data_IF_215850502529
#
_entry.id   IF_215850502529
#
_cell.length_a   1.000
_cell.length_b   1.000
_cell.length_c   1.000
_cell.angle_alpha   90.00
_cell.angle_beta   90.00
_cell.angle_gamma   90.00
#
_symmetry.space_group_name_H-M   'P 1'
#
loop_
_entity.id
_entity.type
_entity.pdbx_description
1 polymer ?
#
# COMPACT_ATOMS: atom_id res chain seq x y z
N UNK A 1 14.58 1.68 -16.18
CA UNK A 1 13.40 1.14 -15.78
C UNK A 1 12.49 0.13 -16.85
N UNK A 2 12.41 -0.81 -16.35
CA UNK A 2 11.23 -1.63 -17.79
C UNK A 2 10.01 -0.73 -17.90
N UNK A 3 9.53 -0.93 -18.93
CA UNK A 3 8.47 -0.16 -19.41
C UNK A 3 7.36 -1.06 -18.98
N UNK A 4 7.25 -2.01 -18.57
CA UNK A 4 6.19 -2.95 -18.38
C UNK A 4 6.14 -3.02 -16.28
N UNK A 5 7.03 -2.99 -15.93
CA UNK A 5 7.17 -2.55 -14.47
C UNK A 5 6.45 -1.38 -13.96
N UNK A 6 6.99 -0.10 -14.41
CA UNK A 6 6.37 1.20 -14.55
C UNK A 6 4.84 1.46 -14.85
N UNK A 7 4.35 0.02 -16.27
CA UNK A 7 3.45 0.09 -16.62
C UNK A 7 2.08 -0.18 -15.27
N UNK A 8 2.72 -1.58 -15.01
CA UNK A 8 2.08 -2.41 -13.47
C UNK A 8 1.87 -1.18 -12.54
N UNK A 9 3.02 -0.98 -11.84
CA UNK A 9 3.11 0.05 -10.70
C UNK A 9 1.88 1.14 -11.30
N UNK A 10 1.85 1.52 -12.27
CA UNK A 10 1.23 3.36 -12.82
C UNK A 10 -0.19 2.80 -12.11
N UNK A 11 -1.18 1.35 -13.08
CA UNK A 11 -1.80 0.62 -13.01
C UNK A 11 -2.27 0.31 -11.36
N UNK A 12 -1.29 -0.38 -10.90
CA UNK A 12 -1.60 -0.63 -9.32
C UNK A 12 -2.17 0.40 -8.41
N UNK A 13 -1.58 2.01 -8.53
CA UNK A 13 -1.71 2.93 -8.48
C UNK A 13 -3.02 3.96 -8.23
N UNK A 14 -3.27 3.48 -9.41
CA UNK A 14 -4.70 4.26 -10.19
C UNK A 14 -5.86 3.08 -9.53
N UNK A 15 -6.26 1.59 -9.54
CA UNK A 15 -6.55 0.86 -8.75
C UNK A 15 -6.80 1.17 -7.44
N UNK A 16 -5.94 1.23 -6.56
CA UNK A 16 -5.63 1.66 -4.95
C UNK A 16 -6.40 2.61 -4.79
N UNK A 17 -5.87 3.79 -5.69
CA UNK A 17 -6.58 5.15 -4.85
C UNK A 17 -8.19 5.22 -5.62
N UNK A 18 -8.27 4.58 -6.67
CA UNK A 18 -10.02 3.97 -7.06
C UNK A 18 -10.64 3.49 -6.10
N UNK A 19 -10.00 2.50 -5.53
CA UNK A 19 -11.19 1.63 -4.47
C UNK A 19 -10.54 1.88 -3.43
N UNK A 20 -9.65 2.57 -3.25
CA UNK A 20 -9.48 3.32 -1.59
C UNK A 20 -10.07 4.29 -1.34
N UNK A 21 -10.37 5.43 -2.26
CA UNK A 21 -11.26 6.75 -1.88
C UNK A 21 -13.02 5.99 -1.95
N UNK A 22 -13.46 4.79 -2.80
CA UNK A 22 -14.67 4.48 -2.88
C UNK A 22 -14.82 3.62 -1.21
N UNK A 23 -13.96 2.61 -0.51
CA UNK A 23 -14.36 2.45 0.85
C UNK A 23 -14.01 3.60 1.71
N UNK A 24 -13.39 4.64 1.64
CA UNK A 24 -13.04 5.32 2.45
C UNK A 24 -14.66 6.50 2.36
N UNK A 25 -15.45 6.22 1.44
CA UNK A 25 -16.35 7.35 1.33
C UNK A 25 -17.78 5.89 1.68
N UNK A 26 -17.60 5.22 1.86
CA UNK A 26 -18.39 4.15 2.59
C UNK A 26 -18.22 4.43 3.96
N UNK A 27 -17.32 4.40 4.55
CA UNK A 27 -16.53 4.60 5.71
C UNK A 27 -17.47 6.11 6.25
N UNK A 28 -17.48 6.86 5.61
CA UNK A 28 -18.13 8.59 5.89
C UNK A 28 -19.08 8.39 6.05
N UNK A 29 -20.22 7.25 5.31
CA UNK A 29 -21.69 7.34 5.55
C UNK A 29 -22.02 6.10 6.85
N UNK A 30 -20.89 5.77 7.16
CA UNK A 30 -21.47 4.48 8.15
C UNK A 30 -20.46 5.18 9.87
N UNK A 31 -19.40 5.84 9.73
CA UNK A 31 -18.91 6.33 10.80
C UNK A 31 -18.40 7.59 10.63
N UNK A 32 -17.70 7.84 10.81
CA UNK A 32 -17.15 9.76 10.93
C UNK A 32 -15.97 10.07 10.31
N UNK A 33 -15.87 10.83 9.50
CA UNK A 33 -14.80 11.80 8.66
C UNK A 33 -13.26 11.85 9.06
N UNK A 34 -12.99 11.69 10.75
CA UNK A 34 -12.11 11.47 11.11
C UNK A 34 -11.87 10.20 10.75
N UNK A 35 -12.36 9.18 10.81
CA UNK A 35 -12.36 7.71 10.76
C UNK A 35 -12.23 7.32 9.35
N UNK A 36 -12.57 7.80 8.40
CA UNK A 36 -12.25 7.70 6.79
C UNK A 36 -11.14 8.80 6.35
N UNK A 37 -11.05 9.34 7.20
CA UNK A 37 -9.33 9.97 6.97
C UNK A 37 -7.96 9.29 7.61
N UNK A 38 -8.32 8.74 8.48
CA UNK A 38 -7.45 7.71 9.52
C UNK A 38 -7.18 6.38 8.09
N UNK A 39 -8.34 5.69 7.63
CA UNK A 39 -7.97 4.60 6.94
C UNK A 39 -7.10 5.46 5.24
N UNK A 40 -7.74 6.48 5.00
CA UNK A 40 -6.91 7.19 3.74
C UNK A 40 -5.59 7.12 4.10
N UNK A 41 -4.89 7.71 5.27
CA UNK A 41 -3.49 8.10 5.67
C UNK A 41 -3.30 6.26 5.48
N UNK A 42 -3.68 5.32 6.68
CA UNK A 42 -3.08 3.89 6.32
C UNK A 42 -2.97 3.41 4.95
N UNK A 43 -4.18 3.26 3.79
CA UNK A 43 -4.17 3.13 2.34
C UNK A 43 -2.64 3.93 1.69
N UNK A 44 -2.25 5.56 2.13
CA UNK A 44 -1.35 6.25 1.48
C UNK A 44 -0.01 5.01 2.46
N UNK A 45 0.24 5.42 3.42
CA UNK A 45 1.41 4.94 4.04
C UNK A 45 1.67 3.40 3.78
N UNK A 46 0.55 2.61 2.99
CA UNK A 46 0.73 1.35 2.28
C UNK A 46 1.35 1.30 1.12
N UNK A 47 0.78 2.47 0.15
CA UNK A 47 1.05 2.36 -1.08
C UNK A 47 2.29 3.15 -1.01
N UNK A 48 2.73 3.89 -0.63
CA UNK A 48 4.21 4.50 -0.90
C UNK A 48 5.55 3.66 -0.12
N UNK A 49 4.91 2.58 0.73
CA UNK A 49 5.81 1.35 1.17
C UNK A 49 5.82 0.42 -0.02
N UNK A 50 4.77 -0.06 -0.70
CA UNK A 50 4.78 -0.94 -1.73
C UNK A 50 5.37 -0.17 -2.91
N UNK A 51 5.15 0.87 -3.24
CA UNK A 51 5.86 1.72 -4.20
C UNK A 51 7.65 1.71 -4.08
N UNK A 52 8.09 1.99 -2.91
CA UNK A 52 8.99 2.10 -2.15
C UNK A 52 9.90 0.79 -2.43
N UNK A 53 8.81 -0.60 -1.97
CA UNK A 53 9.60 -1.98 -2.47
C UNK A 53 9.43 -1.80 -3.86
N UNK A 54 8.60 -1.67 -4.44
CA UNK A 54 8.51 -2.20 -5.92
C UNK A 54 9.86 -1.67 -6.98
N UNK A 55 10.39 -0.44 -6.48
CA UNK A 55 11.25 0.58 -6.78
C UNK A 55 12.55 -0.25 -6.76
N UNK A 56 12.65 -0.29 -4.91
CA UNK A 56 14.09 -1.19 -4.24
C UNK A 56 14.35 -2.54 -5.52
N UNK A 57 13.02 -3.41 -5.40
CA UNK A 57 13.41 -4.40 -5.70
C UNK A 57 13.50 -4.67 -7.97
N UNK A 58 12.62 -3.58 -8.72
CA UNK A 58 12.85 -3.68 -10.08
C UNK A 58 14.38 -2.99 -10.31
N UNK A 59 15.40 -2.56 -8.78
CA UNK A 59 16.19 -1.94 -9.50
C UNK A 59 17.72 -2.38 -8.87
N UNK A 60 17.21 -3.20 -8.16
CA UNK A 60 18.27 -3.95 -7.50
C UNK A 60 18.34 -5.58 -7.20
N UNK A 61 17.34 -6.00 -7.24
CA UNK A 61 16.73 -7.63 -7.78
C UNK A 61 18.11 -8.04 -8.77
N UNK A 62 18.54 -7.60 -9.41
CA UNK A 62 19.47 -8.04 -10.73
C UNK A 62 20.69 -7.89 -10.98
N UNK A 63 21.11 -6.60 -10.21
CA UNK A 63 22.48 -6.04 -9.62
C UNK A 63 23.02 -7.46 -8.64
N UNK A 64 24.01 -8.06 -8.55
CA UNK A 64 24.54 -8.74 -7.33
C UNK A 64 24.29 -7.93 -5.77
N UNK A 65 23.78 -6.81 -5.62
CA UNK A 65 23.46 -6.07 -4.55
C UNK A 65 21.98 -6.13 -4.08
N UNK A 66 21.45 -7.40 -3.88
CA UNK A 66 19.95 -7.97 -2.45
C UNK A 66 20.59 -7.74 -1.75
N UNK A 67 21.31 -7.59 -0.90
CA UNK A 67 21.68 -7.18 0.28
C UNK A 67 21.33 -5.88 0.75
N UNK A 68 21.27 -5.12 -0.32
CA UNK A 68 21.13 -3.87 -0.06
C UNK A 68 19.11 -3.76 0.48
N UNK A 69 18.46 -4.97 -0.15
CA UNK A 69 17.09 -4.98 0.58
C UNK A 69 16.85 -5.34 1.67
N UNK A 70 18.53 -5.37 2.76
CA UNK A 70 17.61 -5.62 4.18
C UNK A 70 17.88 -4.65 5.17
N UNK A 71 18.56 -3.58 4.55
CA UNK A 71 18.33 -1.95 5.73
C UNK A 71 17.01 -1.36 4.70
N UNK A 72 16.85 -1.56 3.54
CA UNK A 72 15.46 -0.93 3.69
C UNK A 72 14.34 -1.42 3.96
N UNK A 73 14.35 -2.97 4.13
CA UNK A 73 13.53 -3.00 5.18
C UNK A 73 13.41 -2.60 6.10
N UNK A 74 14.03 -2.75 6.95
CA UNK A 74 14.37 -1.60 8.33
C UNK A 74 13.50 -0.18 8.24
N UNK A 75 14.09 0.56 7.41
CA UNK A 75 13.32 2.07 7.38
C UNK A 75 12.29 2.04 6.91
N UNK A 76 11.50 0.82 5.95
CA UNK A 76 10.19 0.85 5.66
C UNK A 76 9.29 0.84 7.13
N UNK A 77 9.50 -0.42 7.88
CA UNK A 77 9.08 -0.87 9.30
C UNK A 77 9.74 0.16 9.85
N UNK A 78 10.26 1.23 10.22
CA UNK A 78 10.14 2.32 11.27
C UNK A 78 9.35 3.53 10.61
N UNK A 79 9.05 3.79 9.22
CA UNK A 79 8.26 4.70 8.42
C UNK A 79 6.75 4.38 8.82
N UNK A 80 6.47 2.86 8.86
CA UNK A 80 5.09 2.83 9.02
C UNK A 80 4.34 2.61 10.75
N UNK A 81 5.42 2.35 11.45
CA UNK A 81 5.79 2.60 12.88
C UNK A 81 5.46 4.05 13.54
N UNK A 82 6.08 4.95 12.79
CA UNK A 82 6.47 6.62 13.15
C UNK A 82 4.86 6.93 12.55
N UNK A 83 4.10 6.82 11.61
CA UNK A 83 2.89 7.04 10.88
C UNK A 83 1.82 7.23 11.87
N UNK A 84 1.99 5.41 12.89
CA UNK A 84 0.53 4.65 13.33
C UNK A 84 1.00 5.76 14.52
N UNK A 85 2.29 5.90 15.14
CA UNK A 85 2.22 6.59 16.38
C UNK A 85 1.35 7.73 16.75
N UNK A 86 0.87 9.02 16.30
CA UNK A 86 -0.20 9.60 16.53
C UNK A 86 -1.44 9.17 16.85
N UNK A 87 -1.55 7.92 16.19
CA UNK A 87 -2.76 7.39 16.09
C UNK A 87 -2.77 6.81 17.51
N UNK A 88 -1.96 6.12 18.27
CA UNK A 88 -1.91 5.30 19.65
C UNK A 88 -2.87 5.44 20.49
N UNK A 89 -2.91 6.89 20.87
CA UNK A 89 -3.73 7.19 22.34
C UNK A 89 -5.35 6.94 21.83
N UNK A 90 -5.81 6.23 20.46
CA UNK A 90 -7.19 6.25 20.74
C UNK A 90 -7.67 4.32 19.68
N UNK A 91 -7.90 3.39 20.35
CA UNK A 91 -7.53 2.03 19.78
C UNK A 91 -8.70 2.19 18.45
N UNK A 92 -9.80 2.79 17.98
CA UNK A 92 -10.69 3.11 17.02
C UNK A 92 -10.00 3.21 15.77
N UNK A 93 -9.08 3.99 16.00
CA UNK A 93 -8.00 4.84 14.95
C UNK A 93 -7.29 4.03 14.41
N UNK A 94 -6.50 3.25 15.51
CA UNK A 94 -5.73 2.47 14.96
C UNK A 94 -6.22 1.15 14.46
N UNK A 95 -7.52 0.64 14.68
CA UNK A 95 -8.12 -0.41 14.09
C UNK A 95 -8.59 -0.07 12.66
N UNK A 96 -9.10 1.43 12.61
CA UNK A 96 -9.44 1.77 10.82
C UNK A 96 -8.09 2.77 10.05
N UNK A 97 -7.01 2.69 10.56
CA UNK A 97 -5.73 2.86 10.01
C UNK A 97 -5.35 1.15 9.60
N UNK A 98 -5.49 0.69 10.48
CA UNK A 98 -4.76 -1.17 10.04
C UNK A 98 -5.56 -2.19 8.96
N UNK A 99 -7.40 -1.43 8.62
CA UNK A 99 -7.80 -1.99 8.10
C UNK A 99 -7.31 -1.53 6.50
N UNK A 100 -6.85 0.31 6.87
CA UNK A 100 -6.72 0.92 5.44
C UNK A 100 -5.37 0.42 4.77
N UNK A 101 -4.68 -0.16 5.76
CA UNK A 101 -3.44 -0.63 5.70
C UNK A 101 -3.18 -2.12 4.94
N UNK A 102 -4.26 -2.95 5.87
CA UNK A 102 -3.80 -4.49 4.98
C UNK A 102 -4.99 -4.01 3.94
N UNK A 103 -6.14 -3.66 3.62
CA UNK A 103 -6.78 -3.45 2.26
C UNK A 103 -6.28 -3.18 1.30
N UNK A 104 -5.16 -2.57 0.87
CA UNK A 104 -4.01 -2.08 0.07
C UNK A 104 -3.70 -3.46 -0.47
N UNK A 105 -2.94 -4.58 0.65
CA UNK A 105 -2.36 -5.70 0.24
C UNK A 105 -3.43 -6.46 -0.40
N UNK A 106 -4.96 -6.74 0.04
CA UNK A 106 -5.98 -7.73 -0.47
C UNK A 106 -5.63 -7.04 -1.65
N UNK A 107 -6.48 -5.92 -2.51
CA UNK A 107 -6.55 -5.34 -3.22
C UNK A 107 -5.12 -5.80 -4.28
N UNK A 108 -3.93 -5.52 -4.05
CA UNK A 108 -2.91 -6.32 -4.73
C UNK A 108 -2.96 -7.61 -5.37
N UNK A 109 -3.00 -8.85 -4.18
CA UNK A 109 -3.63 -9.83 -4.57
C UNK A 109 -4.56 -10.29 -5.01
N UNK A 110 -5.81 -10.01 -4.89
CA UNK A 110 -6.80 -10.30 -5.84
C UNK A 110 -6.72 -9.04 -7.96
N UNK A 111 -5.48 -8.07 -7.57
CA UNK A 111 -5.48 -7.51 -8.73
C UNK A 111 -4.24 -8.74 -9.33
N UNK A 112 -3.74 -8.73 -9.02
CA UNK A 112 -2.62 -9.76 -8.94
C UNK A 112 -3.31 -11.22 -10.00
N UNK A 113 -4.18 -11.58 -9.06
CA UNK A 113 -4.92 -12.71 -9.45
C UNK A 113 -5.59 -12.84 -11.06
N UNK A 114 -5.98 -10.95 -11.07
CA UNK A 114 -7.05 -11.03 -11.85
C UNK A 114 -5.84 -10.89 -13.23
N UNK A 115 -4.94 -10.15 -12.96
CA UNK A 115 -3.97 -9.84 -14.25
C UNK A 115 -3.20 -11.13 -14.93
N UNK A 116 -2.95 -12.38 -14.04
CA UNK A 116 -2.55 -13.39 -14.48
C UNK A 116 -3.61 -14.38 -14.62
N UNK A 117 -4.80 -14.21 -14.77
CA UNK A 117 -5.70 -14.41 -15.44
C UNK A 117 -6.18 -13.90 -16.96
N UNK A 118 -5.54 -13.15 -17.03
CA UNK A 118 -5.85 -11.55 -18.95
C UNK A 118 -4.16 -12.70 -19.31
N UNK A 119 -3.43 -12.90 -18.74
CA UNK A 119 -1.90 -12.92 -19.65
C UNK A 119 -2.41 -14.29 -20.61
N UNK A 120 -3.04 -15.58 -20.00
CA UNK A 120 -3.75 -16.73 -20.49
C UNK A 120 -4.36 -16.64 -21.82
N UNK A 121 -3.83 -16.03 -21.93
CA UNK A 121 -4.58 -15.90 -24.43
C UNK A 121 -3.11 -15.40 -25.35
#
# INVERSE_FOLDING_TARGET
>A
MNKEVNKLLLQTIKYDLGSGLLISLIIVLISTFINAGIYMIGMCVSLINFLASGYIVGKFLDKNRAWIIIPTYFIRMAFIIATIFPFLGNMEYVIYYMIGFVSHYVLLIVFRIKENRKGSV
#
